data_IF_952669236612
#
_entry.id   IF_952669236612
#
_cell.length_a   1.000
_cell.length_b   1.000
_cell.length_c   1.000
_cell.angle_alpha   90.00
_cell.angle_beta   90.00
_cell.angle_gamma   90.00
#
_symmetry.space_group_name_H-M   'P 1'
#
loop_
_entity.id
_entity.type
_entity.pdbx_description
1 polymer ?
#
# COMPACT_ATOMS: atom_id res chain seq x y z
N UNK A 1 -5.51 10.73 -4.55
CA UNK A 1 -4.43 9.52 -4.65
C UNK A 1 -4.47 8.49 -3.82
N UNK A 2 -4.62 7.59 -4.41
CA UNK A 2 -4.86 6.35 -2.93
C UNK A 2 -3.57 6.62 -1.80
N UNK A 3 -3.91 5.79 -0.87
CA UNK A 3 -1.94 5.71 0.00
C UNK A 3 -2.66 6.19 1.29
N UNK A 4 -1.41 5.74 2.51
CA UNK A 4 -1.77 5.93 3.73
C UNK A 4 -1.93 7.47 4.32
N UNK A 5 -2.46 7.75 4.95
CA UNK A 5 -3.16 8.71 5.62
C UNK A 5 -2.95 9.17 7.00
N UNK A 6 -2.72 9.99 7.75
CA UNK A 6 -3.04 10.66 9.29
C UNK A 6 -4.53 11.45 8.92
N UNK A 7 -5.03 11.68 9.95
CA UNK A 7 -6.29 12.32 10.76
C UNK A 7 -6.06 12.56 11.83
N UNK A 8 -5.48 14.17 11.94
CA UNK A 8 -5.26 14.71 13.39
C UNK A 8 -6.93 14.86 14.28
N UNK A 9 -6.66 14.69 15.44
CA UNK A 9 -8.35 15.78 16.13
C UNK A 9 -8.76 16.64 16.02
N UNK A 10 -7.95 17.34 15.03
CA UNK A 10 -8.37 18.87 14.65
C UNK A 10 -8.53 18.99 13.12
N UNK A 11 -9.20 17.62 12.44
CA UNK A 11 -9.67 17.16 11.00
C UNK A 11 -8.36 17.23 10.17
N UNK A 12 -7.36 17.42 11.06
CA UNK A 12 -6.30 18.14 9.60
C UNK A 12 -5.64 16.61 8.82
N UNK A 13 -5.89 16.62 7.64
CA UNK A 13 -5.48 15.21 7.09
C UNK A 13 -4.02 15.46 6.27
N UNK A 14 -2.98 14.57 6.80
CA UNK A 14 -1.97 14.55 6.08
C UNK A 14 -1.82 13.26 5.97
N UNK A 15 -1.10 13.07 4.37
CA UNK A 15 -0.29 12.06 3.50
C UNK A 15 0.73 11.82 4.11
N UNK A 16 1.06 10.18 4.58
CA UNK A 16 2.08 10.10 4.73
C UNK A 16 2.65 9.00 3.44
N UNK A 17 1.87 8.25 2.66
CA UNK A 17 2.72 8.06 1.70
C UNK A 17 1.60 7.26 0.69
N UNK A 18 2.29 7.60 -0.67
CA UNK A 18 1.59 6.94 -1.42
C UNK A 18 2.14 6.26 -2.55
N UNK A 19 3.46 6.04 -2.46
CA UNK A 19 4.81 5.02 -3.01
C UNK A 19 5.28 4.31 -1.97
N UNK A 20 6.14 3.14 -2.57
CA UNK A 20 6.95 2.61 -1.83
C UNK A 20 8.38 2.01 -2.73
N UNK A 21 9.54 1.43 -2.57
CA UNK A 21 10.60 0.90 -2.87
C UNK A 21 9.97 0.42 -4.61
N UNK A 22 10.26 0.91 -5.53
CA UNK A 22 10.88 0.32 -7.24
C UNK A 22 11.68 -0.45 -7.05
N UNK A 23 10.80 -1.71 -8.29
CA UNK A 23 11.98 -3.10 -8.10
C UNK A 23 12.89 -2.49 -10.03
N UNK A 24 14.17 -2.64 -9.43
CA UNK A 24 14.89 -2.06 -10.20
C UNK A 24 14.82 -2.98 -11.22
N UNK A 25 14.25 -4.30 -11.39
CA UNK A 25 14.41 -5.17 -12.51
C UNK A 25 12.81 -5.63 -13.15
N UNK A 26 12.01 -4.36 -12.58
CA UNK A 26 10.46 -4.65 -13.31
C UNK A 26 10.47 -3.19 -14.35
N UNK A 27 9.67 -3.67 -15.43
CA UNK A 27 9.34 -3.02 -16.78
C UNK A 27 8.11 -1.95 -16.17
N UNK A 28 7.08 -2.92 -15.34
CA UNK A 28 5.92 -2.12 -14.84
C UNK A 28 6.77 -1.34 -13.23
N UNK A 29 6.23 0.13 -13.19
CA UNK A 29 6.38 0.45 -12.21
C UNK A 29 5.40 -0.31 -11.09
N UNK A 30 6.08 -0.40 -9.95
CA UNK A 30 5.30 -1.08 -8.92
C UNK A 30 5.10 -0.20 -7.69
N UNK A 31 5.90 1.09 -7.43
CA UNK A 31 6.13 1.88 -6.59
C UNK A 31 4.91 2.47 -6.16
N UNK A 32 3.76 3.00 -7.03
CA UNK A 32 2.67 3.57 -6.79
C UNK A 32 1.93 2.11 -5.99
N UNK A 33 1.08 2.88 -4.97
CA UNK A 33 -0.03 2.17 -3.87
C UNK A 33 -1.35 2.79 -4.61
N UNK A 34 -1.85 1.44 -5.49
CA UNK A 34 -3.32 1.46 -5.89
C UNK A 34 -4.53 1.06 -5.47
N UNK A 35 -4.16 0.40 -4.53
CA UNK A 35 -5.69 -0.18 -3.88
C UNK A 35 -5.12 -0.68 -1.88
N UNK A 36 -4.54 0.22 -1.40
CA UNK A 36 -4.77 0.14 -0.12
C UNK A 36 -5.44 0.01 0.69
N UNK A 37 -5.78 -1.43 1.76
CA UNK A 37 -6.62 -1.33 2.30
C UNK A 37 -7.00 -1.35 3.52
N UNK A 38 -6.41 -2.62 4.34
CA UNK A 38 -6.25 -2.40 6.06
C UNK A 38 -4.91 -1.66 6.26
N UNK A 39 -5.06 -1.23 7.57
CA UNK A 39 -3.82 -1.14 8.52
C UNK A 39 -3.67 -1.09 10.14
N UNK A 40 -2.89 -1.49 10.36
CA UNK A 40 -2.34 -1.63 12.00
C UNK A 40 -1.48 -0.57 12.01
N UNK A 41 -1.17 -0.21 13.33
CA UNK A 41 -0.04 0.27 14.36
C UNK A 41 0.40 -0.68 15.56
N UNK A 42 1.71 -0.91 15.30
CA UNK A 42 2.61 -1.55 15.63
C UNK A 42 2.86 -1.06 17.30
N UNK A 43 3.55 -1.44 18.00
CA UNK A 43 3.80 -0.73 20.00
C UNK A 43 5.12 0.08 19.63
N UNK A 44 5.69 0.31 18.31
CA UNK A 44 6.94 1.23 18.00
C UNK A 44 6.75 1.95 16.93
N UNK A 45 5.32 2.08 17.36
CA UNK A 45 4.97 3.45 15.87
C UNK A 45 4.77 3.25 14.37
N UNK A 46 5.57 1.89 14.23
CA UNK A 46 5.20 1.58 13.04
C UNK A 46 3.88 1.20 12.23
N UNK A 47 3.71 1.56 10.88
CA UNK A 47 2.45 1.57 10.11
C UNK A 47 2.51 0.20 9.20
N UNK A 48 1.84 -0.62 9.55
CA UNK A 48 1.39 -1.94 8.33
C UNK A 48 -0.04 -1.62 7.84
N UNK A 49 0.21 -1.94 6.50
CA UNK A 49 -0.79 -1.88 5.71
C UNK A 49 -0.94 -2.18 4.66
N UNK A 50 -1.92 -3.36 4.16
CA UNK A 50 -1.72 -3.76 2.49
C UNK A 50 -2.37 -3.03 1.71
N UNK A 51 -1.67 -3.14 0.42
CA UNK A 51 -2.04 -3.12 -1.27
C UNK A 51 -2.30 -4.13 -2.14
N UNK A 52 -3.66 -4.30 -2.11
CA UNK A 52 -4.84 -5.41 -2.37
C UNK A 52 -4.21 -5.83 -3.93
N UNK A 53 -3.74 -4.66 -4.70
CA UNK A 53 -3.23 -5.47 -6.07
C UNK A 53 -2.39 -4.09 -6.19
N UNK A 54 -0.96 -4.63 -7.40
CA UNK A 54 -0.05 -3.27 -8.13
C UNK A 54 -0.77 -2.90 -9.04
N UNK A 55 -2.19 -3.18 -9.54
CA UNK A 55 -2.03 -3.39 -11.05
C UNK A 55 -3.40 -2.50 -11.20
N UNK A 56 -4.26 -2.45 -10.52
CA UNK A 56 -5.85 -2.21 -10.86
C UNK A 56 -5.80 -0.93 -10.11
N UNK A 57 -6.54 0.05 -9.98
CA UNK A 57 -7.66 0.64 -8.85
C UNK A 57 -8.76 0.02 -8.18
N UNK A 58 -9.11 0.65 -7.06
CA UNK A 58 -9.88 0.15 -6.81
C UNK A 58 -11.50 -0.07 -7.46
N UNK A 59 -11.57 0.55 -8.17
CA UNK A 59 -12.94 0.53 -9.11
C UNK A 59 -12.56 -0.20 -10.13
N UNK A 60 -11.71 -0.56 -10.53
CA UNK A 60 -11.44 -1.74 -11.40
C UNK A 60 -11.41 -3.08 -10.79
N UNK A 61 -11.97 -2.91 -9.62
CA UNK A 61 -12.10 -4.68 -9.48
C UNK A 61 -12.29 -5.90 -9.74
N UNK A 62 -13.37 -5.63 -10.58
CA UNK A 62 -14.09 -6.66 -11.20
C UNK A 62 -12.79 -7.24 -12.32
N UNK A 63 -12.13 -6.70 -12.44
CA UNK A 63 -10.66 -7.22 -13.49
C UNK A 63 -9.72 -7.77 -12.55
N UNK A 64 -9.49 -7.53 -11.75
CA UNK A 64 -8.52 -7.51 -10.31
C UNK A 64 -8.78 -9.54 -9.96
N UNK A 65 -10.06 -9.55 -10.08
CA UNK A 65 -11.10 -10.54 -9.51
C UNK A 65 -10.47 -11.30 -10.68
N UNK A 66 -11.23 -11.01 -12.02
CA UNK A 66 -11.33 -12.04 -13.16
C UNK A 66 -9.47 -12.25 -13.55
N UNK A 67 -8.78 -11.65 -13.16
CA UNK A 67 -7.05 -12.21 -13.46
C UNK A 67 -6.43 -12.79 -12.22
N UNK A 68 -7.07 -12.71 -11.29
CA UNK A 68 -6.99 -13.75 -9.81
C UNK A 68 -5.26 -13.89 -9.70
N UNK A 69 -4.59 -12.93 -9.63
CA UNK A 69 -3.24 -13.05 -9.89
C UNK A 69 -2.33 -12.52 -8.88
N UNK A 70 -1.76 -13.14 -7.68
CA UNK A 70 -1.20 -13.08 -6.18
C UNK A 70 -0.23 -11.99 -6.86
N UNK A 71 -0.85 -10.43 -6.76
CA UNK A 71 0.25 -9.13 -7.12
C UNK A 71 -0.15 -8.18 -5.80
N UNK A 72 -0.92 -8.59 -4.54
CA UNK A 72 -1.03 -7.64 -3.60
C UNK A 72 0.57 -7.73 -2.65
N UNK A 73 0.47 -7.11 -1.58
CA UNK A 73 1.32 -7.01 -0.74
C UNK A 73 1.00 -6.64 0.47
N UNK A 74 2.32 -6.56 1.63
CA UNK A 74 2.35 -5.90 2.99
C UNK A 74 3.76 -5.15 2.97
N UNK A 75 2.90 -3.55 3.61
CA UNK A 75 4.00 -3.03 3.41
C UNK A 75 3.85 -2.14 4.84
N UNK A 76 4.86 -1.63 5.48
CA UNK A 76 5.14 -0.98 6.37
C UNK A 76 5.55 0.48 6.58
N UNK A 77 4.89 1.40 6.78
CA UNK A 77 5.53 3.02 7.01
C UNK A 77 6.05 3.09 7.99
N UNK A 78 7.42 3.73 8.43
CA UNK A 78 8.18 4.59 9.32
C UNK A 78 8.23 5.70 9.59
N UNK A 79 7.17 6.09 10.46
CA UNK A 79 7.09 7.73 10.56
C UNK A 79 8.37 8.70 11.13
N UNK A 80 9.76 7.87 11.71
CA UNK A 80 10.49 8.79 11.80
C UNK A 80 11.15 9.11 10.74
N UNK A 81 11.28 8.00 9.51
CA UNK A 81 12.21 8.57 8.51
C UNK A 81 11.27 9.04 7.17
N UNK A 82 9.73 8.62 7.64
CA UNK A 82 8.72 8.88 6.21
C UNK A 82 9.28 7.63 5.31
N UNK A 83 9.68 6.46 5.47
CA UNK A 83 10.20 5.49 4.35
C UNK A 83 8.81 4.78 4.43
N UNK A 84 8.29 4.28 3.02
CA UNK A 84 7.62 3.22 3.04
C UNK A 84 8.30 1.95 2.42
N UNK A 85 7.91 0.46 2.66
CA UNK A 85 9.17 -0.80 2.47
C UNK A 85 7.87 -1.87 2.12
N UNK A 86 8.11 -2.64 0.91
CA UNK A 86 7.29 -4.06 0.90
C UNK A 86 8.06 -4.87 2.11
N UNK A 87 7.23 -5.48 2.97
CA UNK A 87 7.79 -6.37 3.46
C UNK A 87 7.77 -8.06 2.92
N UNK A 88 6.16 -8.21 2.38
CA UNK A 88 5.51 -9.42 1.89
C UNK A 88 5.02 -9.35 0.81
N UNK A 89 5.22 -9.72 -0.54
CA UNK A 89 5.06 -9.26 -1.91
C UNK A 89 3.91 -10.92 -2.26
N UNK A 90 3.49 -10.80 -3.44
CA UNK A 90 2.58 -12.21 -4.34
C UNK A 90 1.35 -12.72 -3.47
N UNK A 91 0.76 -12.27 -3.00
CA UNK A 91 -0.22 -12.57 -2.01
C UNK A 91 -1.25 -11.77 -2.93
N UNK A 92 -2.06 -13.15 -2.95
CA UNK A 92 -3.90 -13.04 -3.28
C UNK A 92 -5.16 -11.96 -2.62
N UNK A 93 -5.83 -10.74 -2.60
CA UNK A 93 -6.69 -10.46 -1.81
C UNK A 93 -6.33 -10.10 -0.51
N UNK A 94 -5.00 -9.35 -0.90
CA UNK A 94 -4.73 -8.85 0.81
C UNK A 94 -5.12 -7.89 1.49
N UNK A 95 -6.39 -7.30 2.24
CA UNK A 95 -6.87 -6.84 3.22
C UNK A 95 -6.01 -6.60 4.21
#
# INVERSE_FOLDING_TARGET
>A
AMGLYSVSPEREVKRLSAETARSWTSIVDDARLRDPNDCDIAPDGRIYFTDSTKRYDAHDWALDSIENRATGRLLVYDPKDGSTKTLLDGYRYTN
#
